data_IF_632111470165
#
_entry.id   IF_632111470165
#
_cell.length_a   1.000
_cell.length_b   1.000
_cell.length_c   1.000
_cell.angle_alpha   90.00
_cell.angle_beta   90.00
_cell.angle_gamma   90.00
#
_symmetry.space_group_name_H-M   'P 1'
#
loop_
_entity.id
_entity.type
_entity.pdbx_description
1 polymer ?
#
# COMPACT_ATOMS: atom_id res chain seq x y z
N UNK A 1 -2.80 -12.35 13.02
CA UNK A 1 -3.68 -13.34 11.93
C UNK A 1 -2.85 -14.07 11.83
N UNK A 2 -3.46 -15.60 11.36
CA UNK A 2 -2.71 -16.33 10.55
C UNK A 2 -3.75 -17.43 9.60
N UNK A 3 -3.33 -17.69 8.73
CA UNK A 3 -4.10 -18.57 8.00
C UNK A 3 -4.38 -17.37 6.84
N UNK A 4 -3.97 -16.68 6.56
CA UNK A 4 -4.13 -15.48 4.67
C UNK A 4 -3.62 -16.23 3.47
N UNK A 5 -3.00 -17.49 3.54
CA UNK A 5 -2.51 -18.59 2.38
C UNK A 5 -3.23 -17.72 1.07
N UNK A 6 -4.41 -17.45 0.82
CA UNK A 6 -5.22 -16.87 -0.48
C UNK A 6 -6.09 -15.37 -0.18
N UNK A 7 -5.61 -15.16 1.03
CA UNK A 7 -6.94 -14.04 0.99
C UNK A 7 -5.86 -12.60 0.74
N UNK A 8 -6.24 -12.30 0.03
CA UNK A 8 -5.69 -10.76 -0.57
C UNK A 8 -5.95 -9.52 0.20
N UNK A 9 -7.21 -9.07 0.74
CA UNK A 9 -7.33 -8.67 1.83
C UNK A 9 -8.30 -9.37 3.06
N UNK A 10 -8.05 -7.99 4.33
CA UNK A 10 -8.95 -8.84 5.59
C UNK A 10 -9.40 -7.15 5.76
N UNK A 11 -10.88 -7.41 6.21
CA UNK A 11 -12.17 -6.78 6.37
C UNK A 11 -11.75 -6.67 8.12
N UNK A 12 -11.34 -5.09 8.26
CA UNK A 12 -11.44 -4.53 9.89
C UNK A 12 -12.85 -3.85 10.23
N UNK A 13 -13.71 -3.36 11.16
CA UNK A 13 -14.40 -1.98 10.87
C UNK A 13 -13.80 -1.29 11.86
N UNK A 14 -14.08 0.06 11.14
CA UNK A 14 -13.90 1.23 11.25
C UNK A 14 -13.75 1.62 13.16
N UNK A 15 -14.51 0.59 13.43
CA UNK A 15 -14.66 1.19 15.21
C UNK A 15 -13.45 0.81 16.08
N UNK A 16 -12.76 0.47 15.35
CA UNK A 16 -10.99 -0.28 16.18
C UNK A 16 -10.09 1.35 15.58
N UNK A 17 -10.37 1.88 14.95
CA UNK A 17 -9.40 3.01 14.24
C UNK A 17 -9.05 2.88 13.11
N UNK A 18 -7.92 3.58 12.94
CA UNK A 18 -6.99 3.67 11.49
C UNK A 18 -6.20 2.32 11.43
N UNK A 19 -5.95 1.65 10.67
CA UNK A 19 -4.69 1.05 10.65
C UNK A 19 -3.64 1.63 10.64
N UNK A 20 -1.98 1.02 11.45
CA UNK A 20 -1.23 1.61 11.19
C UNK A 20 -0.34 0.72 9.92
N UNK A 21 0.21 1.11 8.88
CA UNK A 21 0.79 0.29 8.05
C UNK A 21 2.23 0.19 8.72
N UNK A 22 2.87 -1.16 8.71
CA UNK A 22 4.43 -1.62 8.92
C UNK A 22 4.22 -2.46 8.10
N UNK A 23 4.88 -2.79 7.25
CA UNK A 23 5.76 -3.67 6.52
C UNK A 23 6.12 -4.69 7.26
N UNK A 24 6.88 -4.78 7.88
CA UNK A 24 7.45 -5.74 8.97
C UNK A 24 6.15 -6.40 9.31
N UNK A 25 5.05 -6.06 9.87
CA UNK A 25 4.04 -6.53 10.24
C UNK A 25 3.05 -7.15 9.04
N UNK A 26 3.62 -7.11 8.01
CA UNK A 26 2.84 -8.19 6.79
C UNK A 26 1.32 -7.26 6.27
N UNK A 27 1.80 -5.37 6.74
CA UNK A 27 0.65 -5.42 5.92
C UNK A 27 1.39 -4.36 4.69
N UNK A 28 0.75 -3.84 3.81
CA UNK A 28 1.37 -3.26 2.30
C UNK A 28 0.26 -2.25 2.47
N UNK A 29 -1.03 -1.80 3.44
CA UNK A 29 -1.51 -0.66 2.73
C UNK A 29 -3.44 -1.21 2.98
N UNK A 30 -3.86 -0.42 2.73
CA UNK A 30 -5.47 -0.47 3.48
C UNK A 30 -6.14 0.33 2.77
N UNK A 31 -7.26 0.24 2.18
CA UNK A 31 -8.36 1.42 1.95
C UNK A 31 -9.71 1.34 2.68
N UNK A 32 -10.54 2.43 2.95
CA UNK A 32 -11.60 2.50 3.59
C UNK A 32 -12.68 2.12 2.85
N UNK A 33 -14.25 1.46 2.80
CA UNK A 33 -15.12 1.44 2.30
C UNK A 33 -15.97 1.47 2.99
N UNK A 34 -17.11 2.14 3.07
CA UNK A 34 -18.38 2.37 4.17
C UNK A 34 -17.75 2.19 5.89
N UNK A 35 -18.23 1.41 6.59
CA UNK A 35 -17.76 1.25 7.98
C UNK A 35 -16.63 0.15 8.18
N UNK A 36 -15.73 0.02 7.31
CA UNK A 36 -14.99 -1.51 6.79
C UNK A 36 -13.78 -0.49 6.50
N UNK A 37 -12.25 -1.33 6.87
CA UNK A 37 -11.04 -0.93 6.33
C UNK A 37 -10.75 -2.59 5.55
N UNK A 38 -10.29 -2.56 4.41
CA UNK A 38 -9.53 -3.72 3.86
C UNK A 38 -8.25 -3.03 3.79
N UNK A 39 -7.61 -4.13 4.65
CA UNK A 39 -5.94 -4.55 4.66
C UNK A 39 -5.52 -4.99 3.91
N UNK A 40 -4.42 -4.80 3.29
CA UNK A 40 -3.53 -5.28 1.95
C UNK A 40 -2.89 -5.98 2.87
N UNK A 41 -3.02 -7.76 2.83
CA UNK A 41 -1.96 -8.39 3.41
C UNK A 41 -0.63 -8.70 2.40
N UNK A 42 0.70 -8.87 3.05
CA UNK A 42 1.84 -9.42 1.80
C UNK A 42 2.04 -11.15 2.05
N UNK A 43 1.66 -11.30 3.13
CA UNK A 43 1.73 -12.72 3.51
C UNK A 43 0.42 -13.30 4.28
N UNK A 44 0.74 -14.87 4.71
CA UNK A 44 -0.11 -15.63 5.31
C UNK A 44 -0.69 -15.26 6.98
N UNK A 45 0.37 -14.36 7.36
CA UNK A 45 0.48 -13.84 9.04
C UNK A 45 0.62 -12.42 8.75
N UNK A 46 -0.15 -11.71 9.68
CA UNK A 46 -0.15 -10.55 10.03
C UNK A 46 -0.53 -10.05 11.28
N UNK A 47 0.15 -9.08 11.63
CA UNK A 47 -0.09 -8.31 12.84
C UNK A 47 -0.61 -6.98 12.68
N UNK A 48 -1.70 -6.49 12.95
CA UNK A 48 -2.00 -4.94 12.56
C UNK A 48 -2.40 -4.47 13.90
N UNK A 49 -1.53 -3.17 14.04
CA UNK A 49 -2.22 -2.11 15.57
C UNK A 49 -3.11 -0.84 14.76
N UNK A 50 -4.55 -0.66 15.25
CA UNK A 50 -5.37 -0.27 14.90
C UNK A 50 -5.50 1.03 16.03
N UNK A 51 -5.42 2.54 15.60
CA UNK A 51 -4.77 3.97 16.36
C UNK A 51 -6.47 4.47 16.40
N UNK A 52 -6.36 4.34 17.35
CA UNK A 52 -8.02 5.35 17.69
C UNK A 52 -8.06 6.76 16.97
N UNK A 53 -6.68 7.41 16.89
CA UNK A 53 -6.39 8.88 16.52
C UNK A 53 -6.04 9.07 14.97
N UNK A 54 -6.54 9.53 13.86
CA UNK A 54 -5.72 9.79 12.99
C UNK A 54 -4.53 10.12 12.55
N UNK A 55 -3.33 9.23 12.31
CA UNK A 55 -1.88 10.13 12.27
C UNK A 55 -1.64 11.10 11.18
N UNK A 56 -2.14 11.92 10.39
CA UNK A 56 -1.67 12.82 9.60
C UNK A 56 0.07 12.54 9.46
N UNK A 57 0.23 13.14 10.65
CA UNK A 57 1.86 13.94 10.86
C UNK A 57 2.78 13.29 9.85
N UNK A 58 3.24 11.79 9.68
CA UNK A 58 4.19 11.05 9.11
C UNK A 58 3.26 10.20 8.30
N UNK A 59 2.51 9.65 7.92
CA UNK A 59 1.66 9.00 7.37
C UNK A 59 3.15 8.17 6.25
N UNK A 60 3.64 7.04 6.77
CA UNK A 60 4.21 6.24 5.77
C UNK A 60 3.95 6.22 4.64
N UNK A 61 4.24 6.09 3.26
CA UNK A 61 3.60 5.55 2.64
C UNK A 61 2.77 4.35 2.12
N UNK A 62 1.68 4.22 1.79
CA UNK A 62 1.00 2.82 1.03
C UNK A 62 0.27 2.57 -0.30
N UNK A 63 -0.37 1.45 0.05
CA UNK A 63 -0.99 0.75 -0.85
C UNK A 63 -2.31 1.16 -0.75
N UNK A 64 -3.37 1.90 -1.30
CA UNK A 64 -4.50 2.12 -1.02
C UNK A 64 -5.53 1.00 -2.36
N UNK A 65 -5.44 0.91 -3.30
CA UNK A 65 -5.70 -0.40 -4.23
C UNK A 65 -4.45 -0.76 -5.04
N UNK A 66 -5.09 -1.49 -5.54
CA UNK A 66 -4.66 -2.77 -6.75
C UNK A 66 -5.20 -3.61 -7.42
N UNK A 67 -4.94 -4.07 -8.56
CA UNK A 67 -5.87 -4.76 -9.13
C UNK A 67 -4.92 -6.09 -9.52
N UNK A 68 -4.11 -6.07 -8.55
CA UNK A 68 -3.35 -7.38 -8.48
C UNK A 68 -3.01 -7.85 -6.81
N UNK A 69 -2.11 -8.76 -7.06
CA UNK A 69 -1.35 -9.51 -5.58
C UNK A 69 -0.16 -8.99 -4.79
N UNK A 70 -0.12 -8.49 -3.88
CA UNK A 70 1.24 -7.95 -3.20
C UNK A 70 1.77 -8.52 -2.61
N UNK A 71 2.94 -9.50 -3.12
CA UNK A 71 3.80 -10.69 -3.19
C UNK A 71 5.15 -10.23 -2.46
N UNK A 72 5.19 -8.74 -1.55
CA UNK A 72 6.26 -8.38 -0.88
C UNK A 72 5.60 -6.93 -0.27
N UNK A 73 6.26 -6.59 0.73
CA UNK A 73 6.15 -5.05 0.93
C UNK A 73 7.58 -5.00 1.79
N UNK A 74 8.37 -4.07 1.99
CA UNK A 74 9.38 -3.33 3.00
C UNK A 74 9.57 -2.23 3.04
N UNK A 75 9.98 -1.61 4.24
CA UNK A 75 10.72 -0.31 4.28
C UNK A 75 11.91 -0.42 4.23
N UNK A 76 12.30 0.70 2.63
CA UNK A 76 14.10 0.65 3.28
C UNK A 76 14.49 1.57 4.06
N UNK A 77 14.88 2.95 3.82
CA UNK A 77 15.39 3.93 4.59
C UNK A 77 14.38 4.43 5.18
N UNK A 78 13.88 5.05 6.19
CA UNK A 78 13.24 6.43 6.86
C UNK A 78 11.92 6.74 5.77
N UNK A 79 12.56 7.14 4.21
CA UNK A 79 11.91 7.60 3.32
C UNK A 79 11.45 6.50 2.35
N UNK A 80 11.96 5.53 2.23
CA UNK A 80 11.51 4.29 1.42
C UNK A 80 10.16 3.49 1.49
N UNK A 81 9.89 3.36 0.90
CA UNK A 81 8.76 2.00 1.24
C UNK A 81 8.51 1.70 -0.42
N UNK A 82 8.44 -0.06 0.08
CA UNK A 82 8.80 -0.84 -1.42
C UNK A 82 7.84 -1.85 -1.85
N UNK A 83 7.17 -1.88 -2.46
CA UNK A 83 6.53 -3.22 -2.68
C UNK A 83 6.53 -3.94 -4.14
N UNK A 84 6.05 -5.08 -4.08
CA UNK A 84 5.89 -5.88 -5.34
C UNK A 84 4.65 -6.38 -5.65
N UNK A 85 4.43 -6.42 -6.69
CA UNK A 85 2.76 -6.40 -7.64
C UNK A 85 2.73 -7.59 -8.32
N UNK A 86 2.12 -8.58 -8.48
CA UNK A 86 1.93 -9.49 -9.12
C UNK A 86 0.30 -9.60 -9.87
N UNK A 87 0.04 -9.25 -11.21
CA UNK A 87 -1.62 -9.17 -11.42
C UNK A 87 -1.12 -10.36 -13.05
N UNK A 88 -2.31 -10.18 -13.08
CA UNK A 88 -2.73 -10.95 -14.56
C UNK A 88 -3.39 -10.27 -15.96
N UNK A 89 -3.23 -8.50 -15.77
CA UNK A 89 -3.66 -7.60 -16.82
C UNK A 89 -2.53 -6.45 -16.40
N UNK A 90 -2.83 -5.50 -17.50
CA UNK A 90 -2.20 -4.21 -16.95
C UNK A 90 -2.06 -3.47 -15.79
N UNK A 91 -1.47 -3.13 -14.55
CA UNK A 91 -1.61 -2.71 -13.43
C UNK A 91 -2.39 -1.51 -13.47
N UNK A 92 -3.11 -1.54 -12.54
CA UNK A 92 -3.99 0.02 -11.49
C UNK A 92 -3.81 -0.10 -10.41
N UNK A 93 -3.25 0.83 -10.33
CA UNK A 93 -3.07 0.95 -8.54
C UNK A 93 -2.92 2.58 -8.12
N UNK A 94 -3.32 2.46 -6.57
CA UNK A 94 -2.86 3.54 -6.02
C UNK A 94 -2.47 3.56 -4.68
N UNK A 95 -1.80 4.98 -4.69
CA UNK A 95 -0.98 5.20 -3.52
C UNK A 95 -1.41 6.41 -2.48
N UNK A 96 -1.66 5.97 -1.11
CA UNK A 96 -1.42 7.40 -0.06
C UNK A 96 -0.17 8.01 0.06
N UNK A 97 0.18 8.92 -0.39
CA UNK A 97 1.69 9.30 -0.40
C UNK A 97 2.05 10.86 -0.28
N UNK A 98 2.43 11.59 0.27
CA UNK A 98 2.92 12.77 0.56
C UNK A 98 2.95 13.66 -0.83
N UNK A 99 3.09 14.49 -1.14
CA UNK A 99 4.09 15.52 -1.72
C UNK A 99 4.71 15.27 -2.78
N UNK A 100 5.98 15.17 -2.03
CA UNK A 100 7.20 15.21 -1.89
C UNK A 100 7.90 13.66 -2.42
N UNK A 101 6.89 12.59 -2.58
CA UNK A 101 7.00 11.92 -2.85
C UNK A 101 6.95 11.27 -4.52
N UNK A 102 8.15 10.22 -4.81
CA UNK A 102 8.51 9.74 -5.76
C UNK A 102 8.47 8.26 -6.07
N UNK A 103 7.76 8.02 -7.18
CA UNK A 103 7.47 6.56 -7.38
C UNK A 103 8.89 6.26 -9.14
N UNK A 104 9.06 4.91 -8.29
CA UNK A 104 9.54 3.89 -9.77
C UNK A 104 9.06 3.09 -9.86
N UNK A 105 8.85 1.84 -10.90
CA UNK A 105 8.48 0.69 -11.20
C UNK A 105 9.64 -0.13 -12.21
N UNK A 106 10.33 -1.12 -11.43
CA UNK A 106 11.63 -1.63 -11.67
C UNK A 106 12.51 -0.81 -12.30
N UNK A 107 13.02 -0.09 -11.16
CA UNK A 107 13.79 0.83 -11.39
C UNK A 107 13.84 2.45 -12.49
N UNK A 108 12.57 2.77 -13.43
CA UNK A 108 11.96 3.10 -14.34
C UNK A 108 11.06 4.08 -13.81
N UNK A 109 10.97 5.52 -13.34
CA UNK A 109 10.60 6.37 -12.75
C UNK A 109 8.87 6.68 -13.36
N UNK A 110 8.14 6.27 -12.69
CA UNK A 110 6.68 6.77 -13.06
C UNK A 110 5.76 8.02 -12.29
N UNK A 111 4.82 8.54 -13.70
CA UNK A 111 4.05 9.07 -12.92
C UNK A 111 2.48 9.21 -12.59
N UNK A 112 1.94 9.82 -11.59
CA UNK A 112 0.40 9.49 -11.66
C UNK A 112 -0.49 10.03 -12.55
N UNK A 113 -1.37 9.14 -13.20
CA UNK A 113 -2.23 9.77 -13.92
C UNK A 113 -3.32 10.76 -13.59
N UNK A 114 -3.48 10.32 -12.26
CA UNK A 114 -4.05 11.68 -11.81
C UNK A 114 -3.88 11.60 -9.84
N UNK A 115 -4.68 12.86 -9.52
CA UNK A 115 -4.61 12.40 -7.47
C UNK A 115 -5.52 13.33 -7.06
N UNK A 116 -6.18 12.95 -5.70
CA UNK A 116 -7.20 13.65 -5.32
C UNK A 116 -6.51 13.53 -3.69
N UNK A 117 -6.21 14.51 -2.96
CA UNK A 117 -5.79 14.98 -2.04
C UNK A 117 -4.43 14.31 -1.75
N UNK A 118 -4.25 13.27 -1.00
CA UNK A 118 -2.64 12.90 -0.87
C UNK A 118 -2.93 11.13 -1.53
N UNK A 119 -4.07 10.83 -2.45
CA UNK A 119 -3.88 9.40 -3.30
C UNK A 119 -3.42 9.50 -4.60
N UNK A 120 -2.89 9.45 -5.05
CA UNK A 120 -2.30 9.40 -6.51
C UNK A 120 -2.69 7.94 -7.62
N UNK A 121 -3.27 8.01 -7.85
CA UNK A 121 -3.72 6.99 -9.01
C UNK A 121 -2.88 6.71 -10.19
N UNK A 122 -2.25 5.22 -10.73
CA UNK A 122 -1.01 5.19 -11.54
C UNK A 122 -1.83 3.89 -12.58
N UNK A 123 -1.27 3.55 -13.78
CA UNK A 123 -1.19 2.41 -14.59
C UNK A 123 -0.05 2.23 -15.18
N UNK A 124 0.00 1.62 -15.65
CA UNK A 124 1.51 0.77 -15.98
C UNK A 124 0.83 -0.21 -16.90
N UNK A 125 1.47 -0.28 -18.22
CA UNK A 125 1.32 -1.54 -19.15
C UNK A 125 1.24 -3.10 -18.91
N UNK A 126 2.72 -3.29 -17.91
CA UNK A 126 3.12 -4.42 -17.21
C UNK A 126 1.65 -5.16 -16.33
N UNK A 127 1.97 -6.08 -16.18
CA UNK A 127 1.15 -6.93 -15.38
C UNK A 127 1.38 -7.37 -13.81
N UNK A 128 3.08 -6.82 -13.95
CA UNK A 128 3.76 -7.40 -12.69
C UNK A 128 5.02 -6.43 -13.04
N UNK A 129 5.15 -5.80 -11.16
CA UNK A 129 6.14 -5.00 -10.97
C UNK A 129 6.74 -5.91 -9.89
N UNK A 130 7.66 -5.94 -10.06
CA UNK A 130 9.19 -6.82 -9.30
C UNK A 130 9.42 -5.91 -8.15
N UNK A 131 9.64 -4.95 -8.19
CA UNK A 131 9.90 -3.28 -7.09
C UNK A 131 9.26 -1.84 -7.47
N UNK A 132 7.90 -1.85 -6.81
CA UNK A 132 7.46 -1.17 -6.89
C UNK A 132 7.96 0.11 -5.89
N UNK A 133 8.93 1.34 -5.93
CA UNK A 133 9.78 2.00 -5.23
C UNK A 133 8.80 2.90 -4.59
N UNK A 134 8.11 4.21 -3.38
CA UNK A 134 8.47 4.82 -3.11
C UNK A 134 8.93 5.62 -2.15
N UNK A 135 9.85 6.87 -2.78
CA UNK A 135 10.46 7.30 -1.85
C UNK A 135 10.30 8.82 -1.54
N UNK A 136 9.59 9.40 -0.23
CA UNK A 136 9.84 10.44 -0.02
C UNK A 136 10.64 11.33 0.60
N UNK A 137 10.63 12.84 0.01
CA UNK A 137 12.03 13.94 0.68
C UNK A 137 11.23 14.12 1.84
N UNK A 138 12.50 14.60 2.69
CA UNK A 138 11.99 15.09 3.96
C UNK A 138 11.81 16.50 3.79
#
# INVERSE_FOLDING_TARGET
MRGAENLRELRAPVSLGQPTIDPQSGTAGFNRHGKSHYLHLVDDEASVRFNPSVNTRHATPYLVSANARVTSASSGDKQTFNLALAGEVPLKFSLAMGPHCSVSADGRAIRAESGIGNISHFSVPQHAIGELRVHCAQ
#
